data_IF_156807926852
#
_entry.id   IF_156807926852
#
_cell.length_a   1.000
_cell.length_b   1.000
_cell.length_c   1.000
_cell.angle_alpha   90.00
_cell.angle_beta   90.00
_cell.angle_gamma   90.00
#
_symmetry.space_group_name_H-M   'P 1'
#
loop_
_entity.id
_entity.type
_entity.pdbx_description
1 polymer ?
#
# COMPACT_ATOMS: atom_id res chain seq x y z
N UNK A 1 -6.41 5.45 7.85
CA UNK A 1 -6.69 4.40 8.16
C UNK A 1 -5.76 3.14 8.47
N UNK A 2 -6.01 2.20 9.89
CA UNK A 2 -5.58 1.38 9.88
C UNK A 2 -5.52 0.98 11.50
N UNK A 3 -5.15 -0.07 12.24
CA UNK A 3 -5.20 -0.16 13.62
C UNK A 3 -4.00 0.70 14.31
N UNK A 4 -4.59 1.39 14.94
CA UNK A 4 -3.54 2.41 16.11
C UNK A 4 -2.73 1.50 16.84
N UNK A 5 -1.86 1.58 16.86
CA UNK A 5 -0.88 0.99 17.57
C UNK A 5 0.17 -0.53 17.62
N UNK A 6 -0.89 -1.18 16.25
CA UNK A 6 -0.09 -2.07 15.68
C UNK A 6 0.91 -2.58 15.45
N UNK A 7 1.53 -1.14 14.71
CA UNK A 7 3.00 -1.23 14.02
C UNK A 7 4.07 -1.52 15.52
N UNK A 8 3.64 -0.26 16.41
CA UNK A 8 4.55 -0.30 17.43
C UNK A 8 4.89 -1.78 18.16
N UNK A 9 3.29 -2.00 18.67
CA UNK A 9 2.94 -3.16 19.38
C UNK A 9 3.85 -4.73 18.59
N UNK A 10 3.73 -4.75 17.05
CA UNK A 10 4.46 -5.55 16.67
C UNK A 10 5.85 -5.65 17.00
N UNK A 11 6.69 -4.40 16.79
CA UNK A 11 7.80 -4.25 16.92
C UNK A 11 8.56 -4.56 18.72
N UNK A 12 7.58 -4.70 18.82
CA UNK A 12 7.60 -4.96 20.79
C UNK A 12 7.54 -6.56 21.06
N UNK A 13 6.58 -7.13 20.34
CA UNK A 13 6.15 -8.16 20.86
C UNK A 13 6.50 -9.37 19.86
N UNK A 14 6.87 -8.88 18.69
CA UNK A 14 6.83 -10.36 17.57
C UNK A 14 8.06 -9.37 16.46
N UNK A 15 9.05 -8.65 16.65
CA UNK A 15 9.81 -8.30 15.70
C UNK A 15 10.25 -8.68 14.29
N UNK A 16 10.81 -10.33 14.95
CA UNK A 16 10.49 -11.00 13.69
C UNK A 16 9.59 -10.92 12.52
N UNK A 17 8.62 -11.06 13.18
CA UNK A 17 7.54 -10.73 11.90
C UNK A 17 7.77 -9.95 10.64
N UNK A 18 8.52 -9.13 11.34
CA UNK A 18 8.77 -7.56 10.46
C UNK A 18 10.35 -7.51 9.83
N UNK A 19 9.96 -7.74 8.69
CA UNK A 19 11.23 -7.91 8.03
C UNK A 19 11.21 -7.03 7.03
N UNK A 20 12.34 -6.47 6.28
CA UNK A 20 13.19 -5.32 5.94
C UNK A 20 13.48 -6.50 4.50
N UNK A 21 12.69 -5.59 3.24
CA UNK A 21 13.13 -6.02 1.62
C UNK A 21 14.76 -5.58 1.52
N UNK A 22 15.52 -6.18 1.18
CA UNK A 22 16.85 -4.77 1.05
C UNK A 22 17.33 -4.81 -0.04
N UNK A 23 16.15 -4.92 -1.35
CA UNK A 23 16.35 -4.77 -2.27
C UNK A 23 15.27 -4.08 -2.97
N UNK A 24 14.38 -3.80 -2.06
CA UNK A 24 12.86 -3.21 -2.00
C UNK A 24 12.22 -4.22 -3.06
N UNK A 25 11.26 -3.62 -4.21
CA UNK A 25 10.41 -4.48 -5.01
C UNK A 25 11.39 -5.35 -5.84
N UNK A 26 12.53 -5.07 -6.14
CA UNK A 26 13.48 -6.41 -6.78
C UNK A 26 13.50 -7.76 -6.07
N UNK A 27 13.82 -7.81 -4.76
CA UNK A 27 13.60 -8.61 -3.66
C UNK A 27 11.76 -9.80 -4.22
N UNK A 28 11.13 -9.09 -4.78
CA UNK A 28 9.82 -9.84 -5.23
C UNK A 28 9.63 -10.12 -6.45
N UNK A 29 10.84 -10.06 -7.84
CA UNK A 29 11.13 -10.20 -8.99
C UNK A 29 10.35 -11.81 -9.11
N UNK A 30 9.86 -11.30 -10.24
CA UNK A 30 8.83 -12.51 -10.83
C UNK A 30 7.22 -12.98 -9.92
N UNK A 31 7.10 -12.43 -9.00
CA UNK A 31 5.78 -12.04 -7.91
C UNK A 31 4.83 -11.23 -8.87
N UNK A 32 3.65 -11.72 -8.50
CA UNK A 32 2.03 -10.73 -8.32
C UNK A 32 1.93 -10.41 -6.85
N UNK A 33 2.11 -9.22 -6.68
CA UNK A 33 1.40 -8.46 -5.52
C UNK A 33 0.01 -7.72 -5.93
N UNK A 34 -0.77 -7.94 -4.66
CA UNK A 34 -2.05 -7.13 -4.67
C UNK A 34 -1.78 -5.80 -4.29
N UNK A 35 -2.62 -4.59 -4.27
CA UNK A 35 -2.31 -3.54 -3.85
C UNK A 35 -3.65 -3.02 -3.84
N UNK A 36 -3.90 -2.35 -2.42
CA UNK A 36 -4.93 -1.77 -2.12
C UNK A 36 -4.65 -0.21 -2.57
N UNK A 37 -5.49 0.06 -4.14
CA UNK A 37 -5.55 0.56 -4.65
C UNK A 37 -6.04 2.24 -4.57
N UNK A 38 -7.02 1.68 -3.71
CA UNK A 38 -7.75 3.08 -2.51
C UNK A 38 -7.09 3.89 -1.67
N UNK A 39 -6.33 3.04 -0.67
CA UNK A 39 -5.25 3.51 -0.05
C UNK A 39 -3.94 4.67 -0.31
N UNK A 40 -3.50 3.39 -1.48
CA UNK A 40 -2.34 4.20 -1.86
C UNK A 40 -2.56 5.37 -2.74
N UNK A 41 -3.76 5.24 -3.46
CA UNK A 41 -4.53 6.74 -3.69
C UNK A 41 -4.46 7.56 -3.49
N UNK A 42 -5.33 7.56 -1.93
CA UNK A 42 -5.26 8.61 -0.99
C UNK A 42 -4.49 8.51 -0.51
N UNK A 43 -3.02 7.78 -0.25
CA UNK A 43 -1.83 8.80 0.52
C UNK A 43 -1.04 9.24 -0.55
N UNK A 44 -1.36 9.00 -2.16
CA UNK A 44 -0.84 9.83 -3.13
C UNK A 44 -0.89 11.35 -3.21
N UNK A 45 -2.71 11.28 -3.24
CA UNK A 45 -3.33 12.58 -3.16
C UNK A 45 -3.76 13.36 -2.52
N UNK A 46 -2.87 13.15 -1.22
CA UNK A 46 -2.74 13.84 0.08
C UNK A 46 -1.12 14.09 0.38
N UNK A 47 -0.35 13.73 -0.16
CA UNK A 47 0.88 13.73 -0.35
C UNK A 47 1.34 15.65 -0.64
N UNK A 48 2.55 16.25 0.64
CA UNK A 48 2.93 17.30 0.32
C UNK A 48 3.42 17.90 -0.86
N UNK A 49 3.22 17.57 -1.84
CA UNK A 49 3.48 17.83 -2.99
C UNK A 49 2.67 18.67 -3.72
N UNK A 50 3.17 19.94 -4.19
CA UNK A 50 2.33 21.17 -5.15
C UNK A 50 2.45 20.57 -6.60
N UNK A 51 1.87 19.48 -7.04
CA UNK A 51 1.50 19.19 -8.39
C UNK A 51 -0.03 18.90 -8.38
N UNK A 52 -0.98 19.59 -8.74
CA UNK A 52 -2.41 19.51 -8.75
C UNK A 52 -3.16 17.42 -8.65
N UNK A 53 -2.27 17.08 -9.80
CA UNK A 53 -2.63 15.83 -10.25
C UNK A 53 -1.05 15.01 -9.56
N UNK A 54 -0.98 15.09 -8.39
CA UNK A 54 0.10 14.38 -7.51
C UNK A 54 -0.08 12.83 -7.47
N UNK A 55 -1.67 12.60 -7.61
CA UNK A 55 -1.56 11.12 -7.43
C UNK A 55 -1.84 10.20 -8.66
N UNK A 56 -1.66 10.86 -10.02
CA UNK A 56 -1.24 10.14 -10.86
C UNK A 56 -0.05 10.30 -11.62
N UNK A 57 0.85 11.15 -11.40
CA UNK A 57 2.14 11.00 -11.63
C UNK A 57 2.71 10.00 -10.00
N UNK A 58 2.19 9.96 -9.16
CA UNK A 58 3.02 8.85 -8.31
C UNK A 58 2.47 7.77 -8.62
N UNK A 59 1.22 7.03 -9.03
CA UNK A 59 1.22 5.67 -9.51
C UNK A 59 1.79 5.74 -10.51
N UNK A 60 2.24 6.16 -11.38
CA UNK A 60 2.72 6.40 -12.52
C UNK A 60 4.26 6.39 -12.80
N UNK A 61 4.80 6.50 -11.32
CA UNK A 61 5.96 6.33 -11.00
C UNK A 61 6.26 5.25 -10.45
N UNK A 62 5.51 4.64 -9.30
CA UNK A 62 5.00 3.22 -9.13
C UNK A 62 5.05 2.05 -10.30
N UNK A 63 4.58 2.27 -11.14
CA UNK A 63 3.77 1.60 -12.07
C UNK A 63 5.19 1.06 -12.80
N UNK A 64 6.02 2.12 -12.80
CA UNK A 64 7.66 1.89 -13.68
C UNK A 64 8.38 1.26 -12.48
N UNK A 65 8.20 1.79 -11.40
CA UNK A 65 9.25 0.98 -10.59
C UNK A 65 9.01 -0.64 -10.49
N UNK A 66 7.57 -0.74 -10.59
CA UNK A 66 7.12 -2.25 -10.46
C UNK A 66 7.48 -3.02 -11.90
N UNK A 67 7.02 -2.47 -12.98
CA UNK A 67 7.73 -3.09 -14.24
C UNK A 67 9.07 -3.40 -14.42
N UNK A 68 10.28 -2.40 -14.07
CA UNK A 68 11.42 -2.05 -14.01
C UNK A 68 12.18 -3.19 -13.32
N UNK A 69 11.11 -4.04 -11.79
CA UNK A 69 11.73 -4.91 -10.82
C UNK A 69 10.88 -6.14 -11.41
N UNK A 70 10.26 -5.96 -12.85
CA UNK A 70 9.91 -7.31 -12.89
C UNK A 70 8.66 -7.76 -11.81
N UNK A 71 8.01 -6.92 -11.13
CA UNK A 71 6.96 -7.03 -10.32
C UNK A 71 5.11 -7.21 -11.02
N UNK A 72 4.42 -7.91 -10.82
CA UNK A 72 3.06 -7.99 -11.71
C UNK A 72 2.43 -7.11 -10.53
N UNK A 73 1.65 -6.35 -10.54
CA UNK A 73 0.28 -5.78 -9.27
C UNK A 73 -0.95 -5.94 -10.49
N UNK A 74 -1.63 -6.38 -9.16
CA UNK A 74 -3.72 -6.38 -9.05
C UNK A 74 -3.64 -5.20 -8.30
N UNK A 75 -4.46 -4.60 -8.82
CA UNK A 75 -4.67 -3.01 -7.80
C UNK A 75 -6.21 -3.13 -7.34
N UNK A 76 -6.82 -3.26 -6.25
CA UNK A 76 -8.08 -3.66 -5.78
C UNK A 76 -8.54 -2.17 -5.11
N UNK A 77 -9.39 -2.23 -5.65
CA UNK A 77 -10.01 -0.54 -4.96
C UNK A 77 -11.50 -1.44 -4.33
N UNK A 78 -12.00 -0.50 -3.00
CA UNK A 78 -13.42 -0.39 -2.13
C UNK A 78 -14.45 -0.17 -3.54
N UNK A 79 -15.31 -1.38 -3.71
CA UNK A 79 -16.80 -1.24 -3.70
C UNK A 79 -17.03 -0.01 -2.86
N UNK A 80 -18.63 0.31 -3.76
CA UNK A 80 -19.34 1.67 -3.49
C UNK A 80 -20.04 1.26 -2.02
N UNK A 81 -20.17 -0.07 -1.37
CA UNK A 81 -20.47 -0.43 -0.59
C UNK A 81 -19.42 -1.26 0.80
N UNK A 82 -19.43 -0.39 1.74
CA UNK A 82 -18.61 -0.92 3.18
C UNK A 82 -19.32 -2.36 3.00
N UNK A 83 -17.89 -3.42 3.18
CA UNK A 83 -18.99 -4.75 3.44
C UNK A 83 -19.10 -4.87 4.75
N UNK A 84 -19.99 -6.05 4.97
CA UNK A 84 -20.42 -6.31 5.99
C UNK A 84 -19.54 -6.66 7.26
N UNK A 85 -18.28 -7.41 7.00
CA UNK A 85 -17.14 -7.48 7.80
C UNK A 85 -16.77 -6.70 8.35
N UNK A 86 -16.82 -5.12 8.14
CA UNK A 86 -16.22 -4.40 8.43
C UNK A 86 -17.19 -3.36 8.95
N UNK A 87 -18.59 -3.87 8.95
CA UNK A 87 -19.58 -2.46 9.92
C UNK A 87 -19.41 -2.37 11.71
N UNK A 88 -18.46 -3.74 11.99
CA UNK A 88 -18.33 -3.33 13.56
C UNK A 88 -17.20 -2.20 13.89
N UNK A 89 -16.27 -1.83 12.45
CA UNK A 89 -15.02 -0.81 13.04
C UNK A 89 -15.75 0.62 13.23
N UNK A 90 -16.93 0.88 13.50
CA UNK A 90 -17.72 2.44 14.05
C UNK A 90 -17.09 2.95 14.85
N UNK A 91 -16.14 4.18 14.73
CA UNK A 91 -15.88 4.93 15.63
C UNK A 91 -16.82 5.76 16.83
#
# INVERSE_FOLDING_TARGET
>A
MGVLGLAPFLQKICPEAIKTLPNRLKSLSGKTVVIDGTLITQRLHFAPMPHPYRHVLGWYRIMQELKECDVNAICVFDGMERSHAKGRETA
#
